data_IF_607535374768
#
_entry.id   IF_607535374768
#
_cell.length_a   1.000
_cell.length_b   1.000
_cell.length_c   1.000
_cell.angle_alpha   90.00
_cell.angle_beta   90.00
_cell.angle_gamma   90.00
#
_symmetry.space_group_name_H-M   'P 1'
#
loop_
_entity.id
_entity.type
_entity.pdbx_description
1 polymer ?
#
# COMPACT_ATOMS: atom_id res chain seq x y z
N UNK A 1 -6.67 -17.21 19.51
CA UNK A 1 -6.89 -17.35 18.59
C UNK A 1 -7.00 -16.28 17.74
N UNK A 2 -6.95 -15.12 18.04
CA UNK A 2 -6.60 -13.86 16.96
C UNK A 2 -5.21 -13.65 16.81
N UNK A 3 -4.55 -13.66 17.39
CA UNK A 3 -2.69 -13.81 16.87
C UNK A 3 -2.76 -15.00 15.98
N UNK A 4 -2.99 -16.25 16.14
CA UNK A 4 -3.26 -17.30 14.89
C UNK A 4 -3.50 -16.50 13.30
N UNK A 5 -4.40 -16.34 13.81
CA UNK A 5 -4.98 -16.03 12.56
C UNK A 5 -4.83 -15.07 12.02
N UNK A 6 -4.28 -13.50 12.67
CA UNK A 6 -3.44 -12.64 11.83
C UNK A 6 -2.27 -13.13 11.27
N UNK A 7 -1.70 -13.79 11.70
CA UNK A 7 -0.28 -14.16 11.62
C UNK A 7 -0.47 -15.32 10.06
N UNK A 8 -1.21 -15.85 9.92
CA UNK A 8 -2.07 -16.99 8.91
C UNK A 8 -1.93 -15.91 7.82
N UNK A 9 -2.94 -15.05 8.16
CA UNK A 9 -3.04 -13.96 6.83
C UNK A 9 -1.91 -13.28 6.81
N UNK A 10 -1.13 -12.79 7.52
CA UNK A 10 0.02 -11.99 7.27
C UNK A 10 0.98 -12.52 6.27
N UNK A 11 1.04 -14.05 6.11
CA UNK A 11 2.34 -14.73 5.55
C UNK A 11 1.89 -15.19 4.27
N UNK A 12 -0.13 -15.67 4.28
CA UNK A 12 -0.66 -15.64 2.84
C UNK A 12 -0.71 -14.06 2.03
N UNK A 13 -0.88 -12.95 2.87
CA UNK A 13 -0.70 -11.96 2.35
C UNK A 13 0.87 -11.73 1.63
N UNK A 14 1.77 -11.97 2.46
CA UNK A 14 3.41 -11.29 1.81
C UNK A 14 3.45 -12.36 1.01
N UNK A 15 3.67 -13.45 0.99
CA UNK A 15 3.91 -14.63 0.12
C UNK A 15 3.45 -13.77 -1.61
N UNK A 16 1.62 -14.03 -1.06
CA UNK A 16 0.80 -13.69 -2.57
C UNK A 16 1.83 -12.10 -3.32
N UNK A 17 1.75 -11.50 -2.63
CA UNK A 17 2.11 -9.86 -3.03
C UNK A 17 3.55 -10.25 -3.54
N UNK A 18 4.50 -10.53 -3.21
CA UNK A 18 6.00 -10.94 -3.25
C UNK A 18 5.53 -11.48 -4.37
N UNK A 19 5.33 -12.85 -4.49
CA UNK A 19 5.95 -13.70 -5.55
C UNK A 19 4.86 -13.21 -6.97
N UNK A 20 3.45 -12.68 -6.66
CA UNK A 20 3.19 -12.08 -7.75
C UNK A 20 4.14 -10.78 -8.59
N UNK A 21 4.62 -10.03 -7.54
CA UNK A 21 5.63 -8.85 -8.19
C UNK A 21 7.04 -9.65 -8.67
N UNK A 22 7.29 -10.80 -8.29
CA UNK A 22 8.49 -11.22 -8.95
C UNK A 22 8.35 -11.82 -9.99
N UNK A 23 6.99 -12.46 -10.08
CA UNK A 23 6.36 -13.06 -11.32
C UNK A 23 5.81 -11.56 -12.68
N UNK A 24 5.90 -10.26 -12.13
CA UNK A 24 5.53 -9.22 -13.04
C UNK A 24 6.77 -8.90 -13.40
N UNK A 25 7.82 -8.88 -12.52
CA UNK A 25 8.91 -8.05 -12.76
C UNK A 25 9.49 -9.02 -13.83
N UNK A 26 9.85 -10.49 -14.29
CA UNK A 26 10.21 -11.26 -14.82
C UNK A 26 9.38 -11.84 -15.84
N UNK A 27 8.38 -11.40 -16.20
CA UNK A 27 7.45 -11.69 -17.40
C UNK A 27 6.56 -10.58 -17.93
N UNK A 28 6.88 -9.32 -17.40
CA UNK A 28 6.79 -8.31 -18.13
C UNK A 28 7.38 -7.90 -19.43
N UNK A 29 7.96 -8.74 -19.60
CA UNK A 29 9.05 -8.54 -21.07
C UNK A 29 9.78 -7.01 -21.13
N UNK A 30 9.56 -6.32 -21.85
CA UNK A 30 9.84 -5.01 -22.07
C UNK A 30 8.83 -3.82 -21.73
N UNK A 31 7.28 -4.30 -21.52
CA UNK A 31 6.20 -3.41 -20.71
C UNK A 31 6.52 -2.65 -19.53
N UNK A 32 6.91 -1.68 -19.38
CA UNK A 32 7.36 -0.77 -18.19
C UNK A 32 6.26 -0.34 -17.17
N UNK A 33 5.05 -0.50 -17.90
CA UNK A 33 3.74 -0.41 -16.84
C UNK A 33 3.66 -1.64 -15.89
N UNK A 34 3.93 -3.21 -16.53
CA UNK A 34 3.31 -4.32 -15.52
C UNK A 34 4.72 -4.54 -14.97
N UNK A 35 6.18 -4.01 -15.51
CA UNK A 35 7.69 -4.09 -14.36
C UNK A 35 7.69 -2.83 -13.28
N UNK A 36 6.78 -2.00 -13.56
CA UNK A 36 7.01 -1.05 -12.56
C UNK A 36 5.69 -1.29 -11.10
N UNK A 37 4.61 -1.92 -11.74
CA UNK A 37 3.43 -2.84 -10.87
C UNK A 37 4.45 -4.13 -9.99
N UNK A 38 4.84 -4.67 -10.41
CA UNK A 38 5.77 -5.51 -9.72
C UNK A 38 7.13 -5.33 -8.91
N UNK A 39 7.34 -4.26 -9.18
CA UNK A 39 8.39 -3.78 -8.20
C UNK A 39 7.29 -2.96 -7.10
N UNK A 40 6.79 -2.18 -7.23
CA UNK A 40 5.50 -1.54 -6.80
C UNK A 40 5.03 -2.91 -5.19
N UNK A 41 4.08 -4.22 -5.65
CA UNK A 41 3.98 -5.06 -5.19
C UNK A 41 5.12 -5.44 -4.27
N UNK A 42 6.52 -5.66 -4.46
CA UNK A 42 7.51 -6.18 -3.84
C UNK A 42 8.25 -5.39 -2.71
N UNK A 43 7.67 -4.00 -3.45
CA UNK A 43 7.86 -2.94 -2.35
C UNK A 43 6.70 -2.68 -1.09
N UNK A 44 6.00 -3.06 -1.41
CA UNK A 44 4.62 -3.22 -0.60
C UNK A 44 4.79 -4.09 0.36
N UNK A 45 5.20 -5.51 -0.21
CA UNK A 45 5.57 -6.96 0.36
C UNK A 45 6.77 -6.84 1.70
N UNK A 46 7.84 -6.57 1.00
CA UNK A 46 8.74 -5.99 1.74
C UNK A 46 8.72 -4.77 2.77
N UNK A 47 7.99 -4.01 2.61
CA UNK A 47 7.81 -3.07 3.24
C UNK A 47 6.99 -3.07 4.35
N UNK A 48 6.03 -3.97 4.44
CA UNK A 48 4.81 -4.40 5.17
C UNK A 48 5.88 -5.51 6.37
N UNK A 49 6.49 -6.41 5.94
CA UNK A 49 7.25 -7.69 6.87
C UNK A 49 7.96 -7.14 7.75
N UNK A 50 8.82 -5.63 7.49
CA UNK A 50 9.47 -5.08 8.83
C UNK A 50 8.26 -4.64 10.18
N UNK A 51 6.90 -4.81 10.28
CA UNK A 51 6.14 -4.68 10.64
C UNK A 51 5.19 -5.82 11.10
N UNK A 52 4.90 -6.75 10.03
CA UNK A 52 3.93 -8.09 10.23
C UNK A 52 4.77 -8.98 10.87
N UNK A 53 6.29 -9.13 10.60
CA UNK A 53 6.90 -10.36 11.38
C UNK A 53 6.61 -9.68 12.62
N UNK A 54 7.31 -8.32 13.66
CA UNK A 54 7.38 -8.32 14.81
C UNK A 54 5.92 -8.20 15.49
N UNK A 55 4.83 -8.08 14.71
CA UNK A 55 4.03 -8.17 15.19
C UNK A 55 3.03 -9.79 15.24
N UNK A 56 3.56 -10.36 14.40
CA UNK A 56 3.30 -12.13 14.76
C UNK A 56 4.10 -12.33 15.60
N UNK A 57 5.26 -11.83 15.87
CA UNK A 57 5.83 -12.00 17.23
C UNK A 57 5.21 -12.19 18.55
N UNK A 58 5.26 -10.54 18.28
CA UNK A 58 4.84 -10.61 19.33
C UNK A 58 3.29 -11.01 20.06
N UNK A 59 2.41 -10.98 19.15
CA UNK A 59 0.97 -11.65 19.13
C UNK A 59 1.11 -13.26 19.87
N UNK A 60 2.11 -14.06 19.39
CA UNK A 60 2.41 -15.23 19.62
C UNK A 60 3.16 -15.82 21.01
N UNK A 61 4.41 -14.46 21.33
CA UNK A 61 5.40 -14.98 22.44
C UNK A 61 5.52 -14.03 23.80
N UNK A 62 5.82 -13.05 23.46
CA UNK A 62 6.15 -11.49 24.26
C UNK A 62 4.83 -10.66 24.81
N UNK A 63 4.04 -10.56 23.56
CA UNK A 63 3.53 -9.57 23.85
C UNK A 63 3.67 -8.38 22.86
N UNK A 64 2.33 -7.53 22.58
CA UNK A 64 2.88 -6.27 21.57
C UNK A 64 3.76 -5.26 22.05
N UNK A 65 3.75 -4.54 23.56
CA UNK A 65 4.30 -4.12 24.69
C UNK A 65 5.90 -4.47 24.63
N UNK A 66 6.39 -5.62 24.71
CA UNK A 66 7.81 -5.85 24.53
C UNK A 66 8.53 -5.69 23.27
N UNK A 67 7.54 -5.82 22.36
CA UNK A 67 7.77 -5.85 20.92
C UNK A 67 7.62 -4.61 20.16
N UNK A 68 7.43 -3.35 21.12
CA UNK A 68 7.06 -1.58 20.87
C UNK A 68 8.45 -1.44 19.99
N UNK A 69 9.71 -1.15 20.09
CA UNK A 69 10.64 -0.75 19.54
C UNK A 69 10.57 -1.17 17.83
N UNK A 70 10.48 -2.88 17.64
CA UNK A 70 10.90 -3.26 16.26
C UNK A 70 9.43 -3.03 15.97
N UNK A 71 8.04 -2.97 16.47
CA UNK A 71 6.87 -2.73 15.69
C UNK A 71 7.10 -1.18 15.30
N UNK A 72 7.19 -0.16 16.22
CA UNK A 72 7.61 1.25 15.85
C UNK A 72 8.46 1.47 14.87
N UNK A 73 9.64 0.93 14.31
CA UNK A 73 10.29 0.73 13.62
C UNK A 73 9.94 0.34 12.27
N UNK A 74 9.18 -0.80 12.24
CA UNK A 74 8.25 -1.16 11.24
C UNK A 74 7.28 -0.52 10.72
N UNK A 75 6.52 0.40 11.30
CA UNK A 75 5.96 1.61 11.28
C UNK A 75 6.32 2.37 10.58
N UNK A 76 7.66 2.92 11.06
CA UNK A 76 8.50 3.86 10.23
C UNK A 76 8.70 3.67 8.74
N UNK A 77 8.93 2.32 8.64
CA UNK A 77 9.76 1.40 7.24
C UNK A 77 8.40 1.32 6.43
N UNK A 78 7.35 0.89 6.80
CA UNK A 78 5.87 0.59 6.23
C UNK A 78 5.31 2.48 5.35
N UNK A 79 5.41 3.33 6.61
CA UNK A 79 4.96 5.09 6.22
C UNK A 79 5.91 5.20 5.05
N UNK A 80 7.34 5.09 4.91
CA UNK A 80 8.01 5.18 3.94
C UNK A 80 7.92 4.33 2.80
N UNK A 81 7.58 3.10 2.85
CA UNK A 81 7.59 2.33 1.63
C UNK A 81 6.05 2.63 0.97
N UNK A 82 4.56 2.71 1.92
CA UNK A 82 3.47 2.75 1.25
C UNK A 82 3.58 4.39 0.94
N UNK A 83 4.36 5.68 0.86
CA UNK A 83 4.80 6.66 0.06
C UNK A 83 5.12 6.63 -1.15
N UNK A 84 6.16 5.74 -1.30
CA UNK A 84 6.98 5.34 -2.28
C UNK A 84 6.02 4.27 -3.44
N UNK A 85 5.19 3.39 -2.62
CA UNK A 85 3.89 2.89 -3.43
C UNK A 85 2.86 3.62 -4.26
N UNK A 86 2.49 4.89 -3.56
CA UNK A 86 1.83 5.93 -4.44
C UNK A 86 2.48 6.53 -5.32
N UNK A 87 3.54 6.80 -5.05
CA UNK A 87 4.41 7.74 -6.41
C UNK A 87 4.79 6.26 -7.55
N UNK A 88 4.88 5.43 -7.48
CA UNK A 88 5.14 4.01 -8.28
C UNK A 88 3.53 4.16 -8.86
N UNK A 89 2.35 4.29 -8.10
CA UNK A 89 1.18 4.46 -8.40
C UNK A 89 1.09 5.13 -9.29
N UNK A 90 1.51 6.11 -8.97
CA UNK A 90 1.45 7.81 -9.94
C UNK A 90 1.66 7.21 -11.42
N UNK A 91 3.01 7.09 -11.18
CA UNK A 91 4.03 6.90 -12.68
C UNK A 91 3.32 5.62 -13.17
N UNK A 92 2.73 4.36 -12.85
CA UNK A 92 1.64 3.46 -13.61
C UNK A 92 0.82 3.92 -14.05
N UNK A 93 -0.04 4.94 -13.56
CA UNK A 93 -1.28 5.42 -14.33
C UNK A 93 -1.07 6.67 -15.51
N UNK A 94 0.35 7.07 -15.10
CA UNK A 94 1.15 8.13 -16.30
C UNK A 94 1.28 7.16 -17.52
N UNK A 95 2.26 5.94 -17.38
CA UNK A 95 2.23 5.18 -18.56
C UNK A 95 1.25 4.32 -19.24
N UNK A 96 0.23 4.06 -18.34
CA UNK A 96 -1.18 3.36 -19.24
C UNK A 96 -2.22 4.65 -19.65
N UNK A 97 -2.08 5.48 -19.37
CA UNK A 97 -3.08 6.62 -20.07
C UNK A 97 -2.13 7.87 -21.13
N UNK A 98 -0.92 7.21 -20.95
CA UNK A 98 0.20 8.01 -21.97
C UNK A 98 0.03 9.38 -21.65
N UNK A 99 0.41 9.87 -20.22
CA UNK A 99 0.19 11.44 -19.86
C UNK A 99 1.60 12.14 -19.99
N UNK A 100 1.81 12.60 -21.15
CA UNK A 100 3.99 12.77 -21.36
C UNK A 100 3.70 14.38 -20.60
N UNK A 101 2.78 15.13 -20.41
CA UNK A 101 3.20 16.39 -19.91
C UNK A 101 2.62 16.85 -18.36
N UNK A 102 1.99 15.95 -17.45
CA UNK A 102 1.83 16.82 -15.90
C UNK A 102 2.48 17.06 -15.01
N UNK A 103 3.53 17.98 -15.70
CA UNK A 103 4.67 18.73 -14.55
C UNK A 103 4.01 19.12 -13.04
N UNK A 104 2.95 19.63 -13.54
CA UNK A 104 2.21 20.43 -12.13
C UNK A 104 1.89 19.26 -11.32
N UNK A 105 1.30 18.13 -11.60
CA UNK A 105 0.37 16.91 -11.29
C UNK A 105 2.13 16.36 -10.49
N UNK A 106 2.77 16.02 -11.32
CA UNK A 106 4.15 15.07 -10.78
C UNK A 106 4.95 16.27 -9.51
N UNK A 107 4.78 17.47 -9.56
CA UNK A 107 5.37 18.33 -8.50
C UNK A 107 4.68 17.96 -7.53
N UNK A 108 3.36 18.38 -7.54
CA UNK A 108 2.23 18.23 -6.35
C UNK A 108 2.75 16.68 -5.62
N UNK A 109 2.98 15.42 -6.55
CA UNK A 109 3.49 13.99 -5.60
C UNK A 109 4.17 13.99 -5.15
N UNK A 110 5.29 14.67 -5.40
CA UNK A 110 6.48 14.45 -5.31
C UNK A 110 6.31 15.19 -4.20
N UNK A 111 5.81 16.46 -3.75
CA UNK A 111 5.54 17.26 -2.97
C UNK A 111 5.00 17.14 -1.72
N UNK A 112 4.46 16.47 -1.76
CA UNK A 112 3.49 15.47 -0.49
C UNK A 112 4.02 14.05 -0.12
N UNK A 113 4.76 13.72 -0.97
CA UNK A 113 5.94 12.58 -0.74
C UNK A 113 6.42 12.92 0.29
N UNK A 114 7.50 13.82 -0.06
CA UNK A 114 8.55 14.82 0.75
C UNK A 114 8.57 15.54 1.93
N UNK A 115 6.88 15.75 2.40
CA UNK A 115 6.29 16.41 3.06
C UNK A 115 6.38 14.99 4.26
N UNK A 116 5.84 14.09 3.50
CA UNK A 116 5.43 13.19 4.52
C UNK A 116 6.55 12.04 4.90
N UNK A 117 7.48 12.19 4.18
CA UNK A 117 8.97 11.36 4.55
C UNK A 117 9.68 12.30 5.61
N UNK A 118 9.51 13.77 5.40
CA UNK A 118 9.76 14.70 6.91
C UNK A 118 9.24 14.39 7.61
N UNK A 119 7.61 14.57 7.58
CA UNK A 119 7.12 14.31 9.07
C UNK A 119 7.15 12.88 9.80
N UNK A 120 7.31 11.93 8.97
CA UNK A 120 7.75 10.65 9.64
C UNK A 120 9.00 10.64 10.47
N UNK A 121 10.26 11.64 9.67
CA UNK A 121 11.48 11.81 10.30
C UNK A 121 12.03 12.51 12.01
N UNK A 122 10.55 13.09 11.67
CA UNK A 122 10.65 14.25 12.98
C UNK A 122 10.75 13.08 14.60
N UNK A 123 11.23 13.61 15.27
CA UNK A 123 11.72 12.77 16.69
C UNK A 123 10.16 12.98 17.84
N UNK A 124 9.33 13.39 17.52
CA UNK A 124 8.18 13.54 18.08
C UNK A 124 7.43 12.11 17.99
N UNK A 125 7.15 11.77 16.43
CA UNK A 125 6.29 10.39 16.34
C UNK A 125 6.53 9.40 17.51
N UNK A 126 7.86 9.62 18.01
CA UNK A 126 8.17 9.14 19.24
C UNK A 126 7.86 7.18 18.65
N UNK A 127 8.71 7.14 17.62
CA UNK A 127 8.42 5.22 17.68
C UNK A 127 8.34 4.31 17.62
N UNK A 128 9.47 4.44 18.67
CA UNK A 128 10.30 3.24 19.87
C UNK A 128 9.52 3.22 20.99
N UNK A 129 8.14 4.17 21.35
CA UNK A 129 7.10 4.16 22.62
C UNK A 129 6.00 3.35 22.08
N UNK A 130 5.77 2.62 22.87
CA UNK A 130 4.38 1.95 22.78
C UNK A 130 3.27 2.62 23.14
N UNK A 131 2.92 3.70 23.19
CA UNK A 131 2.22 4.46 24.05
C UNK A 131 2.59 6.23 22.72
N UNK A 132 2.62 5.66 21.43
CA UNK A 132 2.78 7.01 20.65
C UNK A 132 2.22 7.88 20.28
N UNK A 133 1.85 9.59 19.97
CA UNK A 133 1.04 10.08 20.25
C UNK A 133 0.40 10.34 18.65
N UNK A 134 -0.99 10.22 19.18
CA UNK A 134 -1.92 10.16 17.88
C UNK A 134 -1.94 10.90 17.06
N UNK A 135 -1.50 12.76 17.32
CA UNK A 135 -1.60 13.67 16.72
C UNK A 135 -0.45 13.30 15.50
N UNK A 136 0.86 13.24 15.76
CA UNK A 136 1.77 13.32 15.07
C UNK A 136 1.45 11.63 14.03
N UNK A 137 0.68 10.68 14.39
CA UNK A 137 -0.38 9.64 13.64
C UNK A 137 -0.86 10.24 12.34
N UNK A 138 -1.84 11.47 12.52
CA UNK A 138 -2.42 11.85 12.01
C UNK A 138 -1.66 13.07 11.10
N UNK A 139 -0.73 13.88 11.62
CA UNK A 139 -0.23 14.66 10.97
C UNK A 139 0.40 14.16 9.55
N UNK A 140 1.59 12.73 9.63
CA UNK A 140 2.32 11.95 8.75
C UNK A 140 1.07 11.76 7.90
N UNK A 141 -0.03 11.47 7.96
CA UNK A 141 -0.51 10.95 7.14
C UNK A 141 -1.40 11.52 6.35
N UNK A 142 -2.13 13.18 6.48
CA UNK A 142 -2.33 14.05 5.77
C UNK A 142 -2.16 14.30 4.60
N UNK A 143 -0.53 14.05 4.14
CA UNK A 143 -0.56 14.14 2.86
C UNK A 143 -0.28 12.83 1.87
N UNK A 144 -0.60 11.69 2.92
CA UNK A 144 -0.94 10.38 2.22
C UNK A 144 -2.41 10.17 1.87
N UNK A 145 -3.26 11.16 2.46
CA UNK A 145 -4.48 10.76 2.28
C UNK A 145 -4.80 11.84 1.31
N UNK A 146 -4.00 12.88 1.27
CA UNK A 146 -4.07 13.64 -0.28
C UNK A 146 -3.63 13.45 -1.19
N UNK A 147 -2.42 12.74 -1.21
CA UNK A 147 -2.08 11.88 -2.49
C UNK A 147 -3.00 10.50 -2.89
N UNK A 148 -3.84 10.12 -1.84
CA UNK A 148 -4.68 8.89 -2.13
C UNK A 148 -5.83 9.72 -2.58
N UNK A 149 -6.25 10.84 -2.44
CA UNK A 149 -7.41 11.56 -2.94
C UNK A 149 -7.27 11.96 -4.40
N UNK A 150 -5.94 12.30 -4.74
CA UNK A 150 -5.17 12.35 -5.85
C UNK A 150 -5.41 11.50 -6.30
N UNK A 151 -5.03 10.48 -6.31
CA UNK A 151 -5.02 9.33 -7.39
C UNK A 151 -6.46 8.63 -7.65
N UNK A 152 -7.37 8.70 -6.42
CA UNK A 152 -8.72 8.46 -6.79
C UNK A 152 -9.05 9.15 -8.05
N UNK A 153 -9.18 10.46 -8.19
CA UNK A 153 -9.41 11.41 -9.13
C UNK A 153 -8.68 10.91 -10.34
N UNK A 154 -7.50 11.11 -10.41
CA UNK A 154 -7.07 11.07 -12.07
C UNK A 154 -7.28 9.17 -12.23
N UNK A 155 -7.14 8.18 -11.51
CA UNK A 155 -8.22 7.34 -12.20
C UNK A 155 -8.93 7.28 -12.69
N UNK A 156 -9.98 7.86 -12.24
CA UNK A 156 -11.34 7.53 -12.10
C UNK A 156 -11.88 8.49 -13.42
N UNK A 157 -11.03 9.83 -13.84
CA UNK A 157 -11.10 10.30 -15.17
C UNK A 157 -10.70 9.61 -16.07
N UNK A 158 -9.31 9.18 -16.37
CA UNK A 158 -8.91 8.12 -17.13
C UNK A 158 -9.59 6.89 -17.15
N UNK A 159 -10.07 6.65 -16.28
CA UNK A 159 -10.92 4.84 -16.74
C UNK A 159 -12.02 5.67 -17.55
N UNK A 160 -13.15 6.82 -17.39
CA UNK A 160 -14.03 6.82 -18.11
C UNK A 160 -13.64 7.01 -19.23
N UNK A 161 -12.50 8.27 -19.51
CA UNK A 161 -12.53 8.64 -21.05
C UNK A 161 -11.76 7.64 -21.64
N UNK A 162 -11.06 6.64 -21.07
CA UNK A 162 -10.30 5.35 -22.04
C UNK A 162 -11.47 4.01 -22.22
N UNK A 163 -12.34 3.99 -21.82
CA UNK A 163 -13.33 2.81 -21.06
C UNK A 163 -12.73 1.59 -20.73
N UNK A 164 -11.58 1.77 -19.92
CA UNK A 164 -10.73 1.14 -19.13
C UNK A 164 -10.83 -0.26 -18.41
N UNK A 165 -11.34 -1.31 -18.70
CA UNK A 165 -11.97 -2.20 -18.11
C UNK A 165 -11.14 -3.04 -16.98
N UNK A 166 -10.18 -3.16 -17.32
CA UNK A 166 -9.02 -3.47 -16.77
C UNK A 166 -8.60 -2.90 -15.40
N UNK A 167 -8.61 -1.30 -15.32
CA UNK A 167 -8.73 -0.62 -14.15
C UNK A 167 -9.63 -0.49 -13.03
N UNK A 168 -10.78 -0.79 -13.81
CA UNK A 168 -11.96 0.05 -13.67
C UNK A 168 -12.30 -0.10 -12.05
N UNK A 169 -11.87 -0.53 -10.95
CA UNK A 169 -11.74 -0.72 -9.77
C UNK A 169 -10.79 -0.20 -9.27
N UNK A 170 -9.92 0.21 -9.88
CA UNK A 170 -8.85 1.32 -8.85
C UNK A 170 -9.16 2.17 -8.40
N UNK A 171 -10.36 3.05 -8.25
CA UNK A 171 -10.47 3.70 -7.55
C UNK A 171 -11.16 3.66 -6.22
N UNK A 172 -11.89 2.61 -6.52
CA UNK A 172 -12.50 1.93 -5.32
C UNK A 172 -11.64 0.96 -4.42
N UNK A 173 -10.83 0.43 -4.57
CA UNK A 173 -9.84 -0.43 -4.03
C UNK A 173 -9.12 0.75 -3.43
N UNK A 174 -8.86 1.66 -3.60
CA UNK A 174 -7.51 2.87 -2.57
C UNK A 174 -9.09 3.64 -1.98
N UNK A 175 -10.18 3.43 -2.01
CA UNK A 175 -11.35 4.48 -1.50
C UNK A 175 -11.17 3.07 0.06
N UNK A 176 -11.87 1.57 -0.33
CA UNK A 176 -11.70 0.79 0.69
C UNK A 176 -10.79 0.94 1.60
N UNK A 177 -9.46 0.80 0.87
CA UNK A 177 -8.23 0.91 2.17
C UNK A 177 -7.77 2.05 2.63
N UNK A 178 -8.20 3.38 2.00
CA UNK A 178 -8.17 4.77 3.17
C UNK A 178 -9.67 4.47 3.82
N UNK A 179 -10.24 4.37 3.68
CA UNK A 179 -11.68 4.15 4.34
C UNK A 179 -11.41 3.26 5.53
N UNK A 180 -11.05 1.80 5.68
CA UNK A 180 -10.34 1.25 6.50
C UNK A 180 -9.06 1.34 7.43
N UNK A 181 -8.18 2.05 6.58
CA UNK A 181 -6.78 3.01 7.42
C UNK A 181 -7.70 4.16 8.64
N UNK A 182 -8.01 5.12 8.14
CA UNK A 182 -8.47 6.16 8.87
C UNK A 182 -9.04 5.40 10.32
N UNK A 183 -9.80 5.07 10.45
CA UNK A 183 -10.30 4.57 11.53
C UNK A 183 -9.09 3.83 12.25
N UNK A 184 -8.16 3.22 11.64
CA UNK A 184 -7.08 2.47 12.81
C UNK A 184 -5.93 3.47 13.08
N UNK A 185 -5.52 4.53 12.74
CA UNK A 185 -5.11 5.69 12.61
C UNK A 185 -5.36 6.40 13.74
N UNK A 186 -6.73 6.39 14.06
CA UNK A 186 -7.01 7.37 15.33
C UNK A 186 -7.53 6.72 16.35
N UNK A 187 -8.04 5.22 16.52
CA UNK A 187 -8.58 4.42 17.61
C UNK A 187 -8.06 3.09 17.43
N UNK A 188 -7.44 2.43 16.87
CA UNK A 188 -6.39 1.40 17.18
C UNK A 188 -5.42 1.55 18.37
N UNK A 189 -5.23 2.50 19.56
CA UNK A 189 -4.73 2.83 20.42
C UNK A 189 -5.32 2.81 21.73
N UNK A 190 -7.00 3.27 21.67
CA UNK A 190 -7.69 3.36 22.36
C UNK A 190 -8.55 2.10 22.47
N UNK A 191 -9.12 1.18 21.29
CA UNK A 191 -10.01 0.35 21.12
C UNK A 191 -9.35 -0.59 20.10
N UNK A 192 -8.27 -1.68 20.70
CA UNK A 192 -7.70 -2.66 20.10
C UNK A 192 -8.34 -3.32 18.99
N UNK A 193 -9.86 -3.45 18.97
CA UNK A 193 -10.42 -4.33 18.14
C UNK A 193 -10.41 -3.41 17.02
N UNK A 194 -10.64 -2.15 16.78
CA UNK A 194 -10.28 -1.77 15.68
C UNK A 194 -9.12 -1.67 14.54
N UNK A 195 -7.95 -2.31 15.10
CA UNK A 195 -6.53 -3.16 14.91
C UNK A 195 -7.32 -4.19 13.46
N UNK A 196 -8.29 -4.71 13.59
CA UNK A 196 -9.00 -5.78 12.65
C UNK A 196 -9.35 -5.15 11.33
N UNK A 197 -9.41 -4.19 10.82
CA UNK A 197 -9.69 -3.56 9.81
C UNK A 197 -8.25 -3.35 9.24
N UNK A 198 -7.09 -3.53 9.31
CA UNK A 198 -5.82 -4.03 8.71
C UNK A 198 -6.32 -5.00 7.79
N UNK A 199 -7.20 -6.09 7.98
CA UNK A 199 -6.95 -7.08 7.10
C UNK A 199 -7.69 -6.85 5.56
N UNK A 200 -9.21 -6.35 5.62
CA UNK A 200 -10.06 -5.73 4.36
C UNK A 200 -8.89 -4.47 3.85
N UNK A 201 -8.31 -3.50 5.18
CA UNK A 201 -7.45 -2.38 3.70
C UNK A 201 -6.42 -3.52 3.44
N UNK A 202 -5.49 -4.40 3.83
CA UNK A 202 -4.32 -5.01 2.93
C UNK A 202 -4.94 -5.86 1.93
N UNK A 203 -6.13 -6.54 1.91
CA UNK A 203 -6.81 -6.88 1.23
C UNK A 203 -7.19 -6.23 -0.40
N UNK A 204 -7.68 -4.75 -0.07
CA UNK A 204 -7.44 -4.03 -0.73
C UNK A 204 -6.47 -3.72 -2.07
N UNK A 205 -4.98 -3.67 -1.16
CA UNK A 205 -3.71 -3.40 -1.84
C UNK A 205 -3.24 -4.99 -2.29
N UNK A 206 -3.69 -5.83 -2.02
CA UNK A 206 -4.01 -7.16 -2.53
C UNK A 206 -4.44 -7.14 -4.21
N UNK A 207 -5.74 -6.36 -3.73
CA UNK A 207 -6.94 -6.55 -5.04
C UNK A 207 -6.17 -5.27 -6.15
N UNK A 208 -5.67 -4.35 -5.46
CA UNK A 208 -4.60 -3.20 -6.50
C UNK A 208 -3.63 -4.23 -6.75
N UNK A 209 -2.80 -4.94 -6.96
CA UNK A 209 -1.85 -5.91 -7.08
C UNK A 209 -1.74 -6.96 -8.16
N UNK A 210 -3.18 -7.50 -7.96
CA UNK A 210 -3.95 -8.30 -8.64
C UNK A 210 -4.55 -7.86 -10.07
N UNK A 211 -5.39 -6.77 -9.94
CA UNK A 211 -5.73 -6.04 -10.83
C UNK A 211 -4.53 -5.48 -12.19
N UNK A 212 -3.04 -5.48 -11.78
CA UNK A 212 -1.74 -5.27 -12.26
C UNK A 212 -1.48 -6.59 -12.74
N UNK A 213 -1.10 -7.56 -12.33
CA UNK A 213 -0.99 -9.00 -12.38
C UNK A 213 -2.16 -9.89 -14.03
N UNK A 214 -3.32 -9.55 -13.58
CA UNK A 214 -4.47 -10.06 -14.69
C UNK A 214 -4.02 -9.55 -15.72
N UNK A 215 -4.11 -8.08 -16.00
CA UNK A 215 -3.74 -7.76 -16.98
C UNK A 215 -2.41 -7.56 -17.61
N UNK A 216 -1.36 -7.67 -17.29
CA UNK A 216 -0.12 -8.47 -17.72
C UNK A 216 -0.66 -10.18 -18.12
N UNK A 217 -1.18 -10.76 -17.32
CA UNK A 217 -1.32 -12.37 -17.84
C UNK A 217 -2.40 -12.32 -19.09
N UNK A 218 -3.11 -11.28 -19.27
CA UNK A 218 -3.88 -11.29 -20.51
C UNK A 218 -3.33 -11.05 -21.85
N UNK A 219 -2.44 -9.71 -21.48
CA UNK A 219 -1.86 -9.64 -22.64
C UNK A 219 -0.33 -10.87 -23.27
N UNK A 220 -0.16 -11.83 -21.87
CA UNK A 220 1.27 -12.44 -22.50
C UNK A 220 0.63 -13.98 -22.71
N UNK A 221 -1.12 -13.95 -22.70
CA UNK A 221 -1.88 -15.11 -23.24
C UNK A 221 -3.03 -14.73 -24.25
N UNK A 222 -2.88 -14.02 -24.89
CA UNK A 222 -4.02 -13.57 -25.75
C UNK A 222 -5.27 -14.41 -26.21
N UNK A 223 -4.63 -15.72 -26.27
CA UNK A 223 -5.73 -16.72 -26.52
C UNK A 223 -6.64 -17.64 -24.99
N UNK A 224 -5.96 -17.49 -23.88
CA UNK A 224 -6.56 -18.27 -22.83
C UNK A 224 -7.53 -17.50 -22.51
N UNK A 225 -8.73 -17.11 -23.28
CA UNK A 225 -10.24 -17.21 -22.79
C UNK A 225 -11.22 -17.93 -23.55
N UNK A 226 -11.32 -19.31 -22.84
CA UNK A 226 -12.02 -20.14 -23.18
C UNK A 226 -11.65 -21.30 -22.57
N UNK A 227 -12.21 -21.64 -21.26
CA UNK A 227 -12.73 -22.56 -20.41
C UNK A 227 -12.77 -22.28 -19.05
#
# INVERSE_FOLDING_TARGET
MQGIMETLFDIFYLSTVIIMGIIMIKKSGQNKQYRLFGIMAVILGCGDSFHLVPRAYGLLTTGLEANAAALGIGKLITSITMTIFYVVLYHIWRIRYEVKAEKRLTNIIYGLAIVRIILCAFPQNQWLSYNAPVSWGIYRNIPFALIGLIIIWIFHNKIKENNDKGFKFMPIAIILSFGFYIPVVLWSNTLPSIGILMIPKTLAYVWIVFMGYKEMKKLSNPHGVNN
#
